data_IF_662910798653
#
_entry.id   IF_662910798653
#
_cell.length_a   1.000
_cell.length_b   1.000
_cell.length_c   1.000
_cell.angle_alpha   90.00
_cell.angle_beta   90.00
_cell.angle_gamma   90.00
#
_symmetry.space_group_name_H-M   'P 1'
#
loop_
_entity.id
_entity.type
_entity.pdbx_description
1 polymer ?
#
# COMPACT_ATOMS: atom_id res chain seq x y z
N UNK A 1 -3.79 -0.76 19.42
CA UNK A 1 -3.56 -2.41 19.24
C UNK A 1 -3.48 -2.55 20.75
N UNK A 2 -4.32 -2.99 21.66
CA UNK A 2 -3.37 -3.61 23.15
C UNK A 2 -3.17 -1.78 23.97
N UNK A 3 -3.78 -0.82 24.26
CA UNK A 3 -3.31 -0.12 25.54
C UNK A 3 -4.57 -1.36 26.95
N UNK A 4 -3.79 -2.34 27.06
CA UNK A 4 -4.13 -3.13 28.46
C UNK A 4 -3.46 -2.75 29.33
N UNK A 5 -2.25 -1.67 29.28
CA UNK A 5 -1.12 -1.33 29.89
C UNK A 5 -1.94 0.09 30.96
N UNK A 6 -2.66 0.40 30.53
CA UNK A 6 -3.02 1.52 30.77
C UNK A 6 -4.36 1.49 32.03
N UNK A 7 -4.84 -0.37 32.09
CA UNK A 7 -5.97 -0.54 32.67
C UNK A 7 -5.34 -0.96 33.90
N UNK A 8 -4.58 -1.73 34.25
CA UNK A 8 -3.63 -2.46 35.53
C UNK A 8 -3.21 -1.51 36.38
N UNK A 9 -2.97 -0.11 35.93
CA UNK A 9 -2.10 0.66 36.45
C UNK A 9 -0.49 0.74 37.71
N UNK A 10 -0.35 -0.53 36.88
CA UNK A 10 1.64 -1.01 37.62
C UNK A 10 2.39 -1.01 36.48
N UNK A 11 2.17 -1.79 35.07
CA UNK A 11 2.89 -2.24 34.25
C UNK A 11 3.31 -1.32 33.38
N UNK A 12 4.40 -0.48 33.30
CA UNK A 12 4.99 0.20 32.39
C UNK A 12 4.94 -0.36 31.15
N UNK A 13 5.01 -1.99 30.68
CA UNK A 13 4.72 -2.76 29.51
C UNK A 13 3.78 -3.55 29.51
N UNK A 14 2.85 -3.65 28.68
CA UNK A 14 2.26 -4.66 28.52
C UNK A 14 2.66 -5.37 27.34
N UNK A 15 2.76 -7.00 27.31
CA UNK A 15 3.22 -7.73 26.18
C UNK A 15 1.79 -8.49 24.86
N UNK A 16 1.64 -9.00 23.99
CA UNK A 16 1.10 -8.99 23.17
C UNK A 16 1.79 -10.61 22.10
N UNK A 17 1.08 -11.55 22.01
CA UNK A 17 1.20 -12.39 20.72
C UNK A 17 0.50 -11.99 19.69
N UNK A 18 0.64 -11.84 18.57
CA UNK A 18 -0.12 -11.71 17.21
C UNK A 18 0.26 -12.36 16.26
N UNK A 19 -0.87 -13.38 15.35
CA UNK A 19 -0.22 -13.83 14.58
C UNK A 19 -1.05 -14.06 13.79
N UNK A 20 -0.88 -13.52 12.19
CA UNK A 20 -1.73 -13.25 11.03
C UNK A 20 -0.93 -14.54 9.48
N UNK A 21 -2.50 -14.47 9.45
CA UNK A 21 -2.81 -15.72 7.97
C UNK A 21 -2.68 -15.30 6.70
N UNK A 22 -2.36 -15.71 5.83
CA UNK A 22 -3.20 -14.50 4.38
C UNK A 22 -3.44 -15.78 3.79
N UNK A 23 -4.64 -15.85 2.93
CA UNK A 23 -4.89 -16.50 1.74
C UNK A 23 -4.98 -15.72 0.58
N UNK A 24 -3.97 -15.21 0.10
CA UNK A 24 -4.13 -14.31 -1.27
C UNK A 24 -5.34 -15.10 -2.51
N UNK A 25 -5.20 -16.99 -2.58
CA UNK A 25 -6.32 -17.10 -3.51
C UNK A 25 -7.61 -16.65 -2.79
N UNK A 26 -8.27 -16.60 -1.58
CA UNK A 26 -9.62 -16.29 -1.14
C UNK A 26 -9.87 -14.60 -0.97
N UNK A 27 -8.55 -13.78 -1.03
CA UNK A 27 -8.88 -12.39 -0.40
C UNK A 27 -8.81 -12.43 0.75
N UNK A 28 -8.43 -13.62 1.63
CA UNK A 28 -8.68 -13.50 3.18
C UNK A 28 -7.54 -13.37 4.09
N UNK A 29 -7.67 -12.53 5.09
CA UNK A 29 -6.85 -12.75 6.19
C UNK A 29 -7.44 -12.79 7.51
N UNK A 30 -6.50 -13.21 8.56
CA UNK A 30 -7.20 -13.51 9.58
C UNK A 30 -5.57 -12.88 10.52
N UNK A 31 -6.45 -12.26 11.63
CA UNK A 31 -5.28 -11.83 12.56
C UNK A 31 -5.78 -12.26 13.82
N UNK A 32 -4.95 -13.13 14.81
CA UNK A 32 -5.45 -13.76 16.40
C UNK A 32 -4.03 -12.88 17.18
N UNK A 33 -5.17 -12.33 18.17
CA UNK A 33 -4.37 -11.45 18.69
C UNK A 33 -4.26 -11.95 20.57
N UNK A 34 -3.59 -12.36 21.12
CA UNK A 34 -3.89 -12.70 22.79
C UNK A 34 -3.05 -11.27 23.54
N UNK A 35 -3.10 -11.08 24.66
CA UNK A 35 -2.38 -10.65 25.40
C UNK A 35 -1.22 -11.67 26.32
N UNK A 36 -0.68 -11.37 26.85
CA UNK A 36 0.77 -12.39 27.25
C UNK A 36 0.88 -11.71 28.90
N UNK A 37 0.71 -10.45 29.00
CA UNK A 37 1.21 -9.87 30.23
C UNK A 37 -0.40 -9.96 31.07
N UNK A 38 -0.32 -10.39 32.17
CA UNK A 38 -1.71 -10.25 33.37
C UNK A 38 -2.48 -11.21 32.71
N UNK A 39 -2.17 -12.51 31.63
CA UNK A 39 -3.39 -13.27 31.38
C UNK A 39 -3.56 -14.29 32.24
N UNK A 40 -3.24 -14.04 33.23
CA UNK A 40 -4.19 -15.43 34.06
C UNK A 40 -4.80 -14.48 35.04
N UNK A 41 -5.17 -12.78 35.41
CA UNK A 41 -5.92 -12.35 35.84
C UNK A 41 -7.63 -11.80 34.63
N UNK A 42 -6.66 -11.17 33.52
CA UNK A 42 -7.38 -10.57 32.48
C UNK A 42 -6.82 -11.05 31.02
N UNK A 43 -7.63 -12.01 29.86
CA UNK A 43 -7.36 -12.52 28.88
C UNK A 43 -8.48 -11.51 28.08
N UNK A 44 -7.49 -11.46 27.37
CA UNK A 44 -8.16 -10.80 25.95
C UNK A 44 -7.79 -11.48 24.38
N UNK A 45 -8.32 -12.10 23.69
CA UNK A 45 -8.35 -12.85 22.79
C UNK A 45 -9.15 -11.94 21.86
N UNK A 46 -8.14 -11.72 20.40
CA UNK A 46 -9.03 -10.36 19.84
C UNK A 46 -9.05 -11.18 18.59
N UNK A 47 -9.26 -11.21 17.24
CA UNK A 47 -9.85 -12.11 16.04
C UNK A 47 -10.17 -10.49 15.05
N UNK A 48 -9.36 -10.62 13.78
CA UNK A 48 -9.60 -9.82 12.60
C UNK A 48 -9.89 -10.78 11.85
N UNK A 49 -10.84 -10.33 10.89
CA UNK A 49 -11.11 -10.93 9.42
C UNK A 49 -11.25 -9.64 8.72
N UNK A 50 -10.69 -10.10 7.52
CA UNK A 50 -10.39 -9.29 6.60
C UNK A 50 -11.44 -10.06 5.40
N UNK A 51 -12.08 -9.93 4.58
CA UNK A 51 -12.71 -10.61 3.46
C UNK A 51 -13.33 -10.12 2.38
N UNK A 52 -13.76 -9.75 0.96
CA UNK A 52 -14.19 -9.59 0.34
C UNK A 52 -15.53 -8.96 0.24
N UNK A 53 -16.01 -7.63 0.44
CA UNK A 53 -17.30 -7.33 1.19
C UNK A 53 -18.22 -7.94 0.08
N UNK A 54 -19.48 -8.80 0.12
CA UNK A 54 -20.61 -9.39 -0.20
C UNK A 54 -21.31 -8.70 -1.30
N UNK A 55 -21.53 -7.48 -1.02
CA UNK A 55 -22.15 -6.64 -1.98
C UNK A 55 -21.01 -6.13 -3.13
N UNK A 56 -20.08 -5.65 -2.72
CA UNK A 56 -19.42 -4.75 -3.49
C UNK A 56 -17.69 -5.36 -3.70
N UNK A 57 -17.48 -5.92 -4.37
CA UNK A 57 -15.86 -6.53 -4.42
C UNK A 57 -14.64 -5.86 -4.72
N UNK A 58 -15.47 -3.99 -4.68
CA UNK A 58 -13.99 -3.41 -4.88
C UNK A 58 -13.63 -3.03 -2.86
N UNK A 59 -14.40 -3.50 -2.36
CA UNK A 59 -14.30 -2.93 -0.38
C UNK A 59 -14.02 -3.89 0.24
N UNK A 60 -13.08 -3.88 1.21
CA UNK A 60 -12.88 -5.06 2.38
C UNK A 60 -13.40 -5.22 3.23
N UNK A 61 -14.33 -5.90 4.27
CA UNK A 61 -15.20 -5.71 5.11
C UNK A 61 -14.12 -6.86 5.94
N UNK A 62 -14.26 -5.79 7.46
CA UNK A 62 -13.42 -5.85 8.23
C UNK A 62 -14.35 -6.37 9.68
N UNK A 63 -14.26 -7.75 10.05
CA UNK A 63 -14.76 -8.37 10.95
C UNK A 63 -14.20 -8.40 12.32
N UNK A 64 -14.62 -7.60 13.61
CA UNK A 64 -13.56 -7.57 14.86
C UNK A 64 -14.27 -8.48 15.85
N UNK A 65 -13.83 -8.81 16.58
CA UNK A 65 -14.38 -9.81 17.73
C UNK A 65 -13.30 -9.89 18.50
N UNK A 66 -13.94 -9.39 19.87
CA UNK A 66 -12.91 -9.61 20.86
C UNK A 66 -13.43 -10.00 22.00
N UNK A 67 -13.08 -10.82 22.89
CA UNK A 67 -13.21 -11.83 24.25
C UNK A 67 -12.09 -11.43 25.31
N UNK A 68 -13.16 -10.80 26.11
CA UNK A 68 -12.70 -10.74 27.45
C UNK A 68 -13.37 -11.35 28.47
N UNK A 69 -11.81 -12.27 29.24
CA UNK A 69 -12.37 -12.88 30.43
C UNK A 69 -11.12 -11.94 31.88
N UNK A 70 -12.11 -12.03 32.69
CA UNK A 70 -11.64 -11.44 34.32
C UNK A 70 -11.94 -12.53 34.89
N UNK A 71 -10.71 -12.76 35.99
CA UNK A 71 -10.39 -13.76 36.97
C UNK A 71 -9.86 -13.44 37.57
N UNK A 72 -10.29 -13.39 39.01
CA UNK A 72 -10.04 -13.29 40.54
C UNK A 72 -9.57 -11.90 40.43
N UNK A 73 -10.05 -10.87 40.39
CA UNK A 73 -9.99 -9.67 40.45
C UNK A 73 -11.15 -8.73 40.88
N UNK A 74 -11.44 -7.99 41.98
CA UNK A 74 -12.37 -7.67 42.86
C UNK A 74 -12.67 -6.45 41.62
N UNK A 75 -14.50 -6.05 41.60
CA UNK A 75 -14.90 -5.01 40.48
C UNK A 75 -14.88 -5.68 39.21
N UNK A 76 -14.84 -6.94 38.49
CA UNK A 76 -15.18 -7.18 37.44
C UNK A 76 -15.61 -6.92 36.67
N UNK A 77 -17.25 -6.46 36.68
CA UNK A 77 -17.86 -6.07 35.85
C UNK A 77 -17.61 -4.74 35.50
N UNK A 78 -17.00 -3.83 36.39
CA UNK A 78 -16.02 -2.64 36.27
C UNK A 78 -15.00 -2.41 35.14
N UNK A 79 -14.14 -3.48 35.41
CA UNK A 79 -12.92 -3.72 34.61
C UNK A 79 -13.53 -4.75 32.76
N UNK A 80 -14.94 -5.19 33.14
CA UNK A 80 -15.51 -5.60 31.34
C UNK A 80 -16.07 -4.58 31.17
N UNK A 81 -16.36 -3.59 31.31
CA UNK A 81 -16.96 -2.58 30.63
C UNK A 81 -15.76 -1.75 29.99
N UNK A 82 -14.53 -1.46 31.36
CA UNK A 82 -13.43 -0.56 31.10
C UNK A 82 -13.13 -1.27 29.89
N UNK A 83 -12.48 -2.55 29.81
CA UNK A 83 -12.18 -3.04 28.90
C UNK A 83 -12.60 -3.18 27.07
N UNK A 84 -14.17 -3.54 27.28
CA UNK A 84 -15.30 -3.37 26.19
C UNK A 84 -14.76 -2.05 25.56
N UNK A 85 -15.32 -0.75 26.47
CA UNK A 85 -15.34 0.49 25.80
C UNK A 85 -13.51 0.85 25.42
N UNK A 86 -12.72 0.51 25.64
CA UNK A 86 -11.66 0.55 25.20
C UNK A 86 -11.08 0.11 23.84
N UNK A 87 -11.65 -1.43 23.99
CA UNK A 87 -11.17 -2.16 22.65
C UNK A 87 -12.12 -1.61 21.84
N UNK A 88 -13.21 -1.41 21.77
CA UNK A 88 -14.81 -0.46 21.03
C UNK A 88 -13.94 0.61 20.50
N UNK A 89 -13.82 1.43 21.37
CA UNK A 89 -12.97 3.41 20.61
C UNK A 89 -11.35 3.05 19.93
N UNK A 90 -10.85 1.70 20.43
CA UNK A 90 -9.61 1.07 19.29
C UNK A 90 -9.76 0.98 18.39
N UNK A 91 -10.74 -0.13 18.20
CA UNK A 91 -11.24 -0.39 16.56
C UNK A 91 -11.75 0.81 15.62
N UNK A 92 -12.71 1.94 16.28
CA UNK A 92 -12.67 2.78 15.32
C UNK A 92 -10.83 3.66 14.84
N UNK A 93 -9.95 3.85 15.64
CA UNK A 93 -9.21 4.33 15.91
C UNK A 93 -8.49 3.44 14.62
N UNK A 94 -8.42 2.17 15.01
CA UNK A 94 -7.62 1.18 13.92
C UNK A 94 -7.94 1.29 12.62
N UNK A 95 -9.77 1.01 12.28
CA UNK A 95 -10.14 1.54 10.96
C UNK A 95 -9.27 2.76 10.43
N UNK A 96 -9.88 3.89 10.98
CA UNK A 96 -9.30 5.12 10.54
C UNK A 96 -7.44 5.09 10.17
N UNK A 97 -6.57 4.86 10.77
CA UNK A 97 -5.53 4.50 10.75
C UNK A 97 -4.84 3.65 9.20
N UNK A 98 -5.76 2.65 9.04
CA UNK A 98 -5.34 1.67 8.24
C UNK A 98 -5.83 2.59 6.56
N UNK A 99 -7.30 3.15 6.70
CA UNK A 99 -7.15 3.85 5.73
C UNK A 99 -6.44 5.11 5.50
N UNK A 100 -6.26 5.33 6.30
CA UNK A 100 -5.28 7.15 6.39
C UNK A 100 -3.78 6.30 5.18
N UNK A 101 -3.15 4.60 6.34
CA UNK A 101 -2.01 3.69 5.22
C UNK A 101 -2.41 3.11 3.65
N UNK A 102 -3.57 2.93 3.68
CA UNK A 102 -4.53 2.57 2.32
C UNK A 102 -3.87 3.74 0.98
N UNK A 103 -4.46 4.97 1.62
CA UNK A 103 -4.61 6.33 0.86
C UNK A 103 -3.00 6.94 0.59
N UNK A 104 -2.42 6.85 1.72
CA UNK A 104 -0.91 7.27 1.48
C UNK A 104 -0.46 6.18 0.57
N UNK A 105 -0.70 5.62 0.44
CA UNK A 105 -0.04 4.07 -0.44
C UNK A 105 -0.43 4.27 -1.76
N UNK A 106 -1.45 4.55 -2.09
CA UNK A 106 -2.41 4.80 -2.94
C UNK A 106 -1.74 6.29 -3.81
N UNK A 107 -1.48 7.00 -3.34
CA UNK A 107 -0.81 8.57 -3.13
C UNK A 107 0.71 8.55 -3.96
N UNK A 108 1.37 7.73 -3.55
CA UNK A 108 3.07 6.77 -3.80
C UNK A 108 2.93 6.18 -4.88
N UNK A 109 2.05 5.42 -5.12
CA UNK A 109 1.74 4.59 -6.48
C UNK A 109 1.28 5.60 -7.85
N UNK A 110 0.41 6.29 -7.44
CA UNK A 110 0.41 7.67 -8.21
C UNK A 110 1.46 8.27 -8.81
N UNK A 111 2.19 8.39 -7.83
CA UNK A 111 3.38 9.36 -8.19
C UNK A 111 4.65 8.62 -8.85
N UNK A 112 4.38 7.70 -8.60
CA UNK A 112 5.68 6.72 -9.42
C UNK A 112 5.25 6.42 -10.71
N UNK A 113 3.61 5.96 -10.98
CA UNK A 113 3.08 5.89 -11.86
C UNK A 113 3.40 7.43 -13.17
N UNK A 114 3.07 8.78 -12.68
CA UNK A 114 3.19 10.00 -13.40
C UNK A 114 4.97 9.96 -13.90
N UNK A 115 5.53 10.04 -13.04
CA UNK A 115 6.86 9.57 -13.03
C UNK A 115 7.58 8.63 -14.28
N UNK A 116 6.77 7.73 -14.52
CA UNK A 116 7.28 6.46 -15.61
C UNK A 116 6.59 7.32 -16.48
N UNK A 117 5.46 8.06 -16.75
CA UNK A 117 4.66 8.20 -17.80
C UNK A 117 5.82 9.42 -18.31
N UNK A 118 6.21 10.54 -17.42
CA UNK A 118 7.31 11.72 -17.83
C UNK A 118 8.25 11.17 -18.27
N UNK A 119 9.11 10.30 -18.02
CA UNK A 119 10.15 9.42 -18.09
C UNK A 119 10.24 8.72 -20.18
N UNK A 120 8.79 8.14 -19.94
CA UNK A 120 8.53 7.50 -20.98
C UNK A 120 8.13 8.69 -22.51
N UNK A 121 7.75 9.31 -21.62
CA UNK A 121 6.95 10.98 -22.87
C UNK A 121 8.19 11.34 -22.98
N UNK A 122 9.54 11.82 -22.37
CA UNK A 122 10.19 12.47 -22.80
C UNK A 122 11.70 11.37 -23.37
N UNK A 123 11.55 10.07 -23.54
CA UNK A 123 12.18 8.86 -24.01
C UNK A 123 11.93 9.17 -25.51
N UNK A 124 10.11 9.01 -26.02
CA UNK A 124 9.48 8.80 -26.86
C UNK A 124 9.81 10.28 -27.83
N UNK A 125 9.73 11.24 -27.31
CA UNK A 125 10.10 12.64 -27.88
C UNK A 125 11.51 13.04 -28.61
N UNK A 126 12.56 12.38 -27.64
CA UNK A 126 14.08 12.20 -27.69
C UNK A 126 14.09 11.05 -29.04
N UNK A 127 13.60 10.18 -28.67
CA UNK A 127 13.56 9.21 -30.03
C UNK A 127 13.08 9.25 -31.49
N UNK A 128 11.90 10.33 -31.39
CA UNK A 128 11.34 11.31 -32.47
C UNK A 128 12.38 12.04 -32.85
N UNK A 129 13.13 13.27 -32.39
CA UNK A 129 13.86 14.46 -32.82
C UNK A 129 15.27 13.78 -33.11
N UNK A 130 15.65 12.60 -32.94
CA UNK A 130 16.69 11.71 -32.99
C UNK A 130 15.82 11.00 -35.01
N UNK A 131 14.92 10.78 -34.98
CA UNK A 131 14.57 10.26 -35.81
C UNK A 131 14.47 11.20 -37.11
N UNK A 132 13.62 11.90 -36.86
CA UNK A 132 13.56 13.25 -37.90
C UNK A 132 14.98 14.04 -38.27
N UNK A 133 16.16 14.01 -37.21
CA UNK A 133 17.73 14.38 -37.46
C UNK A 133 18.26 13.90 -38.75
N UNK A 134 17.93 12.28 -38.50
CA UNK A 134 18.56 11.41 -39.10
C UNK A 134 17.74 11.58 -41.06
N UNK A 135 16.73 11.69 -40.92
CA UNK A 135 15.73 11.73 -42.11
C UNK A 135 16.09 12.92 -43.22
N UNK A 136 16.29 14.09 -42.36
CA UNK A 136 16.89 15.28 -43.03
C UNK A 136 18.37 14.99 -43.13
N UNK A 137 19.30 14.38 -42.53
CA UNK A 137 20.83 14.47 -42.72
C UNK A 137 20.93 14.01 -43.77
N UNK A 138 20.13 12.43 -43.77
CA UNK A 138 20.04 11.48 -44.96
C UNK A 138 19.45 12.91 -46.50
N UNK A 139 18.36 13.14 -46.52
CA UNK A 139 18.12 14.06 -47.29
C UNK A 139 19.09 15.27 -48.12
N UNK A 140 19.75 15.56 -47.21
CA UNK A 140 20.60 16.59 -47.42
C UNK A 140 21.92 15.83 -48.10
N UNK A 141 22.63 14.95 -47.51
CA UNK A 141 23.43 13.63 -48.33
C UNK A 141 22.92 13.21 -49.60
N UNK A 142 21.67 13.40 -49.46
CA UNK A 142 21.19 13.12 -50.93
C UNK A 142 21.51 13.69 -52.15
N UNK A 143 20.49 15.14 -51.34
CA UNK A 143 20.71 16.08 -52.36
C UNK A 143 22.18 16.77 -53.10
N UNK A 144 23.00 16.84 -52.17
CA UNK A 144 24.42 16.83 -52.32
C UNK A 144 25.15 15.90 -53.40
N UNK A 145 25.08 14.95 -53.14
CA UNK A 145 25.59 13.31 -54.10
C UNK A 145 24.50 13.58 -55.23
N UNK A 146 23.54 14.45 -55.64
CA UNK A 146 23.29 14.34 -56.60
C UNK A 146 23.87 15.69 -57.39
N UNK A 147 23.79 16.83 -56.74
CA UNK A 147 24.52 17.71 -57.52
C UNK A 147 25.99 17.44 -58.15
N UNK A 148 26.68 16.85 -56.92
CA UNK A 148 28.03 16.14 -57.21
C UNK A 148 28.29 15.39 -58.61
N UNK A 149 27.25 14.61 -58.92
CA UNK A 149 27.30 13.76 -59.79
C UNK A 149 26.74 14.60 -61.52
N UNK A 150 25.83 15.65 -60.95
CA UNK A 150 25.15 16.41 -62.02
C UNK A 150 26.71 17.37 -62.50
N UNK A 151 27.32 17.77 -61.57
CA UNK A 151 28.53 18.61 -61.75
C UNK A 151 29.61 18.01 -62.13
N UNK A 152 29.82 16.96 -61.91
CA UNK A 152 30.55 15.83 -63.12
C UNK A 152 30.44 15.26 -64.09
N UNK A 153 29.07 15.16 -64.71
CA UNK A 153 28.41 15.00 -66.07
C UNK A 153 29.23 16.27 -66.83
N UNK A 154 28.38 17.05 -66.24
CA UNK A 154 28.90 18.63 -67.11
C UNK A 154 30.05 18.73 -67.73
N UNK A 155 31.12 18.56 -66.59
CA UNK A 155 32.75 18.82 -66.89
C UNK A 155 33.11 17.48 -67.68
N UNK A 156 32.52 16.36 -68.23
CA UNK A 156 32.77 15.36 -69.23
C UNK A 156 32.45 16.12 -70.35
N UNK A 157 31.28 16.74 -70.85
CA UNK A 157 30.41 16.78 -71.96
C UNK A 157 31.48 18.02 -73.18
N UNK A 158 32.50 18.72 -71.71
CA UNK A 158 33.23 19.97 -72.21
C UNK A 158 34.55 19.29 -72.63
#
# INVERSE_FOLDING_TARGET
MFHLAVLIGSAKICYASEQSEVNPSLRHMVLKTINLTFCRHIAVNETLKYTPHPSDSTKTLLKQEAVVTVKGVPLTNYMEDLLTTKISNNAGKGRQAMEWVINKLNDEVKDLTRSTDEIFSHTKRSLDDIATSAKKSMGDISQKAKKSLDDMQTMTLS
#
